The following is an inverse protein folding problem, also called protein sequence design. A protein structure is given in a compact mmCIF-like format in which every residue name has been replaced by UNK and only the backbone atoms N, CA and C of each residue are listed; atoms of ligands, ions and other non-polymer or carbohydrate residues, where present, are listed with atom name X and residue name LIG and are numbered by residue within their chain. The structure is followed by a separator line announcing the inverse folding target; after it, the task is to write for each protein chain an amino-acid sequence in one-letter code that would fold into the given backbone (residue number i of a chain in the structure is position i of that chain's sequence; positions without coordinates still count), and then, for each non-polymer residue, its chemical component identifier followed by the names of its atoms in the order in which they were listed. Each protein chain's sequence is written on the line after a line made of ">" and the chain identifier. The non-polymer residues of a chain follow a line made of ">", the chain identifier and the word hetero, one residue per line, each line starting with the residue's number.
data_IF_562244594662
#
_entry.id   IF_562244594662
#
_cell.length_a   1.000
_cell.length_b   1.000
_cell.length_c   1.000
_cell.angle_alpha   90.00
_cell.angle_beta   90.00
_cell.angle_gamma   90.00
#
_symmetry.space_group_name_H-M   'P 1'
#
loop_
_entity.id
_entity.type
_entity.pdbx_description
1 polymer ?
#
# COMPACT_ATOMS: atom_id res chain seq x y z
N UNK A 1 10.89 -26.81 -37.01
CA UNK A 1 10.71 -25.22 -36.72
C UNK A 1 10.65 -25.29 -35.06
N UNK A 2 11.88 -24.75 -33.98
CA UNK A 2 11.86 -24.94 -33.04
C UNK A 2 11.43 -23.87 -32.50
N UNK A 3 10.65 -23.87 -31.61
CA UNK A 3 9.52 -22.43 -31.20
C UNK A 3 10.43 -22.46 -30.08
N UNK A 4 10.79 -21.41 -29.75
CA UNK A 4 12.06 -21.14 -28.84
C UNK A 4 11.48 -21.12 -27.30
N UNK A 5 12.02 -21.37 -26.63
CA UNK A 5 11.24 -21.37 -24.95
C UNK A 5 11.39 -19.63 -24.79
N UNK A 6 12.02 -19.00 -25.61
CA UNK A 6 11.63 -17.35 -24.95
C UNK A 6 9.92 -17.08 -25.54
N UNK A 7 9.78 -17.30 -26.49
CA UNK A 7 8.56 -17.68 -27.05
C UNK A 7 7.18 -17.99 -25.98
N UNK A 8 7.79 -19.43 -25.51
CA UNK A 8 7.35 -19.90 -24.50
C UNK A 8 6.73 -18.93 -23.02
N UNK A 9 8.26 -18.26 -22.51
CA UNK A 9 7.96 -17.43 -21.24
C UNK A 9 7.33 -16.16 -21.79
N UNK A 10 7.32 -15.81 -23.30
CA UNK A 10 6.53 -14.07 -23.55
C UNK A 10 4.87 -14.86 -23.58
N UNK A 11 4.34 -15.73 -23.94
CA UNK A 11 3.52 -16.21 -23.49
C UNK A 11 2.98 -16.16 -21.66
N UNK A 12 3.72 -16.84 -21.46
CA UNK A 12 3.53 -16.90 -19.57
C UNK A 12 2.96 -15.63 -19.36
N UNK A 13 4.45 -14.76 -19.60
CA UNK A 13 4.26 -13.56 -19.67
C UNK A 13 3.02 -12.58 -19.65
N UNK A 14 2.56 -12.47 -20.73
CA UNK A 14 1.46 -12.14 -21.55
C UNK A 14 0.08 -12.27 -20.82
N UNK A 15 -0.06 -13.70 -20.70
CA UNK A 15 -0.84 -13.99 -19.80
C UNK A 15 -1.09 -13.60 -18.07
N UNK A 16 0.07 -14.00 -17.71
CA UNK A 16 0.18 -13.03 -16.19
C UNK A 16 0.04 -11.39 -16.09
N UNK A 17 0.52 -10.68 -17.24
CA UNK A 17 0.10 -10.06 -17.49
C UNK A 17 -1.20 -9.32 -17.80
N UNK A 18 -1.93 -10.48 -18.49
CA UNK A 18 -3.37 -10.18 -18.34
C UNK A 18 -4.08 -10.38 -17.75
N UNK A 19 -3.80 -10.85 -16.56
CA UNK A 19 -4.48 -11.91 -15.17
C UNK A 19 -4.35 -10.62 -13.96
N UNK A 20 -2.48 -10.00 -13.84
CA UNK A 20 -2.62 -8.78 -13.30
C UNK A 20 -2.67 -7.20 -13.69
N UNK A 21 -3.52 -7.01 -13.31
CA UNK A 21 -4.16 -6.04 -14.28
C UNK A 21 -2.92 -4.88 -14.22
N UNK A 22 -2.16 -4.97 -15.24
CA UNK A 22 -0.59 -3.59 -15.55
C UNK A 22 -1.09 -2.77 -15.37
N UNK A 23 -2.28 -2.69 -16.07
CA UNK A 23 -2.92 -0.73 -16.09
C UNK A 23 -3.40 -0.90 -13.99
N UNK A 24 -3.36 -1.04 -13.42
CA UNK A 24 -3.24 -0.74 -11.61
C UNK A 24 -1.95 -0.62 -11.28
N UNK A 25 -0.27 -1.25 -11.94
CA UNK A 25 0.92 -1.18 -11.46
C UNK A 25 1.20 0.19 -11.90
N UNK A 26 0.22 0.66 -13.37
CA UNK A 26 0.88 2.11 -13.83
C UNK A 26 -0.63 3.33 -12.81
N UNK A 27 -1.31 2.81 -11.97
CA UNK A 27 -2.10 3.39 -11.14
C UNK A 27 -1.48 4.90 -10.57
N UNK A 28 -1.92 6.13 -10.78
CA UNK A 28 -1.22 7.62 -10.73
C UNK A 28 -0.61 7.30 -8.95
N UNK A 29 -0.69 6.61 -7.99
CA UNK A 29 -0.61 6.17 -6.78
C UNK A 29 0.56 5.65 -7.13
N UNK A 30 0.42 4.42 -7.33
CA UNK A 30 1.60 3.20 -7.63
C UNK A 30 2.90 4.07 -8.07
N UNK A 31 2.57 4.93 -9.28
CA UNK A 31 3.93 5.38 -10.09
C UNK A 31 4.26 6.74 -8.76
N UNK A 32 3.60 7.17 -8.34
CA UNK A 32 4.01 8.42 -7.46
C UNK A 32 4.56 7.72 -6.45
N UNK A 33 4.34 6.91 -5.26
CA UNK A 33 4.87 6.11 -4.48
C UNK A 33 6.24 5.50 -5.09
N UNK A 34 6.56 5.19 -6.11
CA UNK A 34 7.94 4.99 -6.75
C UNK A 34 8.79 6.09 -7.06
N UNK A 35 8.40 7.18 -7.00
CA UNK A 35 9.16 8.39 -7.36
C UNK A 35 9.12 9.18 -5.93
N UNK A 36 8.19 8.83 -5.12
CA UNK A 36 8.50 9.62 -3.80
C UNK A 36 9.84 8.68 -3.53
N UNK A 37 9.49 7.34 -3.40
CA UNK A 37 10.72 6.99 -2.65
C UNK A 37 11.94 6.84 -3.34
N UNK A 38 11.84 6.88 -4.73
CA UNK A 38 13.58 7.33 -5.25
C UNK A 38 14.06 8.40 -4.69
N UNK A 39 13.37 9.52 -4.62
CA UNK A 39 13.64 11.18 -4.30
C UNK A 39 14.07 10.54 -2.88
N UNK A 40 13.48 10.29 -1.84
CA UNK A 40 13.80 9.91 -0.51
C UNK A 40 15.05 9.08 0.00
N UNK A 41 15.50 8.01 -1.31
CA UNK A 41 16.29 7.40 -0.91
C UNK A 41 17.33 7.54 -1.88
N UNK A 42 17.69 8.56 -2.79
CA UNK A 42 18.96 8.49 -3.03
C UNK A 42 19.26 10.37 -2.41
N UNK A 43 20.43 10.04 -2.01
CA UNK A 43 20.84 11.05 -0.79
C UNK A 43 21.16 12.55 -2.01
N UNK A 44 21.49 13.01 -3.03
CA UNK A 44 22.09 14.00 -3.32
C UNK A 44 20.71 14.35 -3.86
N UNK A 45 19.29 13.69 -4.24
CA UNK A 45 18.11 13.98 -4.85
C UNK A 45 17.76 14.40 -3.31
N UNK A 46 17.87 14.13 -2.66
CA UNK A 46 16.91 14.09 -1.08
C UNK A 46 17.33 15.85 -0.69
N UNK A 47 18.71 15.83 -0.81
CA UNK A 47 19.56 16.95 0.05
C UNK A 47 19.22 18.16 -0.98
N UNK A 48 18.51 18.22 -2.28
CA UNK A 48 18.29 19.13 -2.94
C UNK A 48 16.98 19.75 -3.22
N UNK A 49 16.37 18.91 -2.30
CA UNK A 49 14.66 18.89 -2.09
C UNK A 49 14.01 19.03 -0.72
N UNK A 50 14.38 18.09 0.13
CA UNK A 50 14.25 17.62 1.44
C UNK A 50 15.26 18.42 2.42
N UNK A 51 16.22 18.74 2.12
CA UNK A 51 17.02 19.10 3.36
C UNK A 51 16.89 20.91 3.56
N UNK A 52 16.76 20.83 5.20
CA UNK A 52 16.07 22.67 5.46
C UNK A 52 17.19 23.88 4.51
N UNK A 53 18.18 23.34 4.35
CA UNK A 53 18.76 24.50 3.52
C UNK A 53 18.44 24.57 2.05
N UNK A 54 17.78 23.43 1.17
CA UNK A 54 17.90 23.10 -0.23
C UNK A 54 17.05 23.94 -0.95
N UNK A 55 17.52 23.98 -2.01
CA UNK A 55 17.25 25.19 -3.40
C UNK A 55 16.08 24.89 -3.61
N UNK A 56 15.27 24.23 -4.05
CA UNK A 56 13.76 23.41 -3.69
C UNK A 56 12.70 22.40 -3.06
N UNK A 57 13.06 23.21 -1.90
CA UNK A 57 12.19 23.14 -0.94
C UNK A 57 10.84 23.57 -0.57
N UNK A 58 10.72 24.82 -1.51
CA UNK A 58 9.57 24.75 -2.19
C UNK A 58 8.25 23.55 -2.55
N UNK A 59 9.11 22.83 -3.68
CA UNK A 59 8.37 21.59 -3.73
C UNK A 59 7.90 20.38 -2.91
N UNK A 60 8.97 20.35 -2.07
CA UNK A 60 8.66 19.85 -0.23
C UNK A 60 7.29 20.28 0.29
N UNK A 61 7.63 21.60 0.28
CA UNK A 61 6.45 22.21 1.30
C UNK A 61 4.77 21.98 0.88
N UNK A 62 5.20 22.45 -0.73
CA UNK A 62 4.14 22.16 -1.67
C UNK A 62 3.22 21.01 -1.53
N UNK A 63 4.11 19.80 -1.45
CA UNK A 63 3.66 18.54 -1.30
C UNK A 63 3.11 18.34 -0.19
N UNK A 64 4.03 18.30 0.74
CA UNK A 64 3.38 18.59 2.54
C UNK A 64 2.06 18.53 2.50
N UNK A 65 1.85 20.33 2.41
CA UNK A 65 0.54 20.87 2.38
C UNK A 65 -0.63 20.02 1.76
N UNK A 66 -0.44 19.39 0.20
CA UNK A 66 -1.32 19.03 -0.36
C UNK A 66 -1.60 17.43 -0.04
N UNK A 67 -0.43 17.01 0.51
CA UNK A 67 -0.34 15.50 1.40
C UNK A 67 -1.41 15.97 2.79
N UNK A 68 -1.41 16.69 3.90
CA UNK A 68 -2.18 17.09 4.96
C UNK A 68 -3.30 17.04 4.32
N UNK A 69 -3.59 17.70 3.36
CA UNK A 69 -4.83 18.01 3.14
C UNK A 69 -5.89 16.94 2.23
N UNK A 70 -4.67 15.98 1.44
CA UNK A 70 -5.49 14.84 1.39
C UNK A 70 -5.79 14.06 1.92
N UNK A 71 -5.14 13.52 3.28
CA UNK A 71 -5.77 13.14 4.99
C UNK A 71 -7.08 12.83 5.26
N UNK A 72 -7.70 14.16 5.36
CA UNK A 72 -9.71 14.09 5.72
C UNK A 72 -9.93 14.08 4.20
N UNK A 73 -9.74 14.70 3.40
CA UNK A 73 -10.42 14.71 1.75
C UNK A 73 -10.78 13.00 1.81
N UNK A 74 -9.53 12.12 1.69
CA UNK A 74 -9.46 10.69 0.99
C UNK A 74 -10.71 10.70 2.21
N UNK A 75 -10.48 10.77 3.59
CA UNK A 75 -11.19 10.01 4.15
C UNK A 75 -12.61 10.75 4.41
N UNK A 76 -12.67 11.74 4.02
CA UNK A 76 -14.62 12.60 3.43
C UNK A 76 -15.20 11.29 1.80
N UNK A 77 -14.33 11.50 1.45
CA UNK A 77 -14.83 10.47 -0.18
C UNK A 77 -14.88 8.88 0.30
N UNK A 78 -13.86 8.32 1.10
CA UNK A 78 -14.54 6.65 1.35
C UNK A 78 -15.96 7.56 2.36
N UNK A 79 -16.07 7.88 3.21
CA UNK A 79 -17.52 8.72 4.29
C UNK A 79 -18.67 8.54 3.49
N UNK A 80 -18.44 9.62 2.03
CA UNK A 80 -19.36 9.76 0.81
C UNK A 80 -20.11 8.45 0.37
N UNK A 81 -18.34 7.42 0.02
CA UNK A 81 -18.85 6.29 -0.72
C UNK A 81 -19.21 5.32 -0.23
N UNK A 82 -19.45 5.06 1.26
CA UNK A 82 -19.78 4.55 2.16
C UNK A 82 -21.32 4.55 2.64
N UNK A 83 -21.80 6.02 2.29
CA UNK A 83 -23.15 6.04 2.72
C UNK A 83 -24.12 5.83 1.08
N UNK A 84 -23.16 5.71 0.07
CA UNK A 84 -23.84 5.01 -1.08
C UNK A 84 -24.07 3.58 -0.92
N UNK A 85 -23.25 3.32 -0.49
CA UNK A 85 -22.75 1.34 -0.57
C UNK A 85 -24.22 0.93 0.53
N UNK A 86 -23.79 2.11 1.83
CA UNK A 86 -25.40 1.68 2.95
C UNK A 86 -26.59 1.68 2.86
N UNK A 87 -26.91 2.50 1.60
CA UNK A 87 -28.22 3.19 1.46
C UNK A 87 -28.73 2.54 0.16
N UNK A 88 -27.84 1.73 -0.27
CA UNK A 88 -28.18 1.45 -1.69
C UNK A 88 -29.53 0.19 -2.00
N UNK A 89 -29.84 -0.20 -2.80
CA UNK A 89 -31.37 -1.30 -3.34
C UNK A 89 -30.97 -2.58 -2.48
N UNK A 90 -29.60 -3.24 -2.39
CA UNK A 90 -29.44 -4.34 -2.22
C UNK A 90 -29.07 -4.34 -0.74
N UNK A 91 -28.80 -3.48 -0.06
CA UNK A 91 -28.27 -3.22 1.22
C UNK A 91 -26.73 -4.16 1.40
N UNK A 92 -26.19 -3.82 2.57
CA UNK A 92 -24.84 -4.76 3.02
C UNK A 92 -25.44 -5.37 4.16
N UNK A 93 -24.70 -6.78 3.86
CA UNK A 93 -24.94 -7.97 4.83
C UNK A 93 -24.28 -7.27 6.17
N UNK A 94 -24.90 -7.28 7.35
CA UNK A 94 -24.47 -7.07 8.24
C UNK A 94 -23.23 -8.03 8.77
N UNK A 95 -23.87 -9.43 8.66
CA UNK A 95 -22.60 -10.72 8.71
C UNK A 95 -21.23 -10.37 7.63
N UNK A 96 -21.17 -9.60 6.95
CA UNK A 96 -20.16 -9.41 5.83
C UNK A 96 -19.49 -8.33 6.95
N UNK A 97 -20.00 -7.38 7.26
CA UNK A 97 -19.28 -6.64 7.97
C UNK A 97 -18.83 -7.02 9.54
N UNK A 98 -19.61 -7.77 10.01
CA UNK A 98 -18.77 -8.35 11.65
C UNK A 98 -17.37 -9.21 10.78
N UNK A 99 -18.11 -10.04 9.82
CA UNK A 99 -16.70 -10.88 9.03
C UNK A 99 -15.22 -9.84 9.11
N UNK A 100 -15.23 -9.19 8.21
CA UNK A 100 -14.42 -8.63 8.01
C UNK A 100 -14.09 -7.54 9.15
N UNK A 101 -14.49 -6.84 10.13
CA UNK A 101 -14.24 -6.86 11.50
C UNK A 101 -12.92 -7.37 12.07
N UNK A 102 -13.78 -8.90 12.55
CA UNK A 102 -13.27 -9.79 13.23
C UNK A 102 -12.05 -10.68 12.45
N UNK A 103 -11.67 -10.53 10.71
CA UNK A 103 -10.88 -10.98 10.17
C UNK A 103 -9.43 -10.00 10.37
N UNK A 104 -10.01 -8.54 9.96
CA UNK A 104 -9.16 -7.50 10.01
C UNK A 104 -8.47 -7.17 11.46
N UNK A 105 -8.96 -7.41 13.00
CA UNK A 105 -8.82 -6.51 13.86
C UNK A 105 -8.28 -7.92 15.18
N UNK A 106 -8.73 -9.18 14.52
CA UNK A 106 -8.41 -10.49 15.59
C UNK A 106 -7.33 -11.37 14.33
N UNK A 107 -7.59 -11.79 13.63
CA UNK A 107 -7.37 -12.92 13.25
C UNK A 107 -6.32 -12.44 12.43
N UNK A 108 -5.96 -11.46 11.28
CA UNK A 108 -4.67 -10.50 11.14
C UNK A 108 -3.49 -10.49 11.25
N UNK A 109 -4.17 -9.60 12.68
CA UNK A 109 -2.94 -9.31 13.86
C UNK A 109 -2.42 -10.19 14.89
N UNK A 110 -3.05 -11.64 14.93
CA UNK A 110 -2.98 -12.86 15.46
C UNK A 110 -1.89 -13.67 14.43
N UNK A 111 -1.91 -13.64 13.02
CA UNK A 111 -1.14 -14.25 12.11
C UNK A 111 0.06 -13.44 11.63
N UNK A 112 -0.15 -11.93 11.95
CA UNK A 112 1.27 -11.23 12.53
C UNK A 112 2.12 -11.61 13.61
N UNK A 113 1.74 -11.42 14.71
CA UNK A 113 2.95 -12.42 15.94
C UNK A 113 2.93 -13.51 15.52
N UNK A 114 2.37 -14.21 15.21
CA UNK A 114 2.64 -15.85 14.88
C UNK A 114 4.28 -15.40 13.71
N UNK A 115 3.60 -14.98 12.29
CA UNK A 115 4.57 -15.05 11.60
C UNK A 115 5.96 -14.11 12.41
N UNK A 116 6.12 -13.12 12.76
CA UNK A 116 7.04 -12.32 13.21
C UNK A 116 7.93 -13.15 14.34
N UNK A 117 6.99 -13.62 15.81
CA UNK A 117 7.81 -14.69 16.26
C UNK A 117 8.75 -15.34 15.70
N UNK A 118 8.06 -16.15 14.82
CA UNK A 118 9.00 -17.63 14.32
C UNK A 118 9.66 -16.64 13.36
N UNK A 119 9.58 -15.73 12.68
CA UNK A 119 10.66 -14.95 11.65
C UNK A 119 12.02 -14.69 12.50
N UNK A 120 11.60 -14.13 13.85
CA UNK A 120 12.46 -14.02 14.64
C UNK A 120 13.38 -15.08 15.36
N UNK A 121 12.30 -16.17 15.23
CA UNK A 121 13.25 -17.08 15.75
C UNK A 121 14.29 -18.04 14.81
N UNK A 122 13.47 -17.87 13.64
CA UNK A 122 14.67 -18.42 12.67
C UNK A 122 15.92 -17.47 12.12
N UNK A 123 15.53 -16.37 12.52
CA UNK A 123 16.94 -15.50 12.16
C UNK A 123 16.81 -14.77 11.09
N UNK A 124 15.15 -15.11 10.04
CA UNK A 124 15.32 -13.94 8.79
C UNK A 124 14.80 -12.28 9.47
N UNK A 125 14.71 -12.57 10.13
CA UNK A 125 14.07 -11.07 10.71
C UNK A 125 15.34 -10.24 11.81
N UNK A 126 15.78 -9.30 11.76
CA UNK A 126 16.40 -8.55 12.75
C UNK A 126 15.32 -8.40 13.90
N UNK A 127 16.61 -8.77 15.24
CA UNK A 127 16.04 -8.51 16.32
C UNK A 127 15.64 -7.73 17.20
N UNK A 128 15.68 -6.23 16.24
CA UNK A 128 15.43 -5.17 16.45
C UNK A 128 13.90 -4.69 17.33
N UNK A 129 13.51 -4.73 18.55
CA UNK A 129 12.34 -4.00 18.96
C UNK A 129 11.23 -3.42 18.09
N UNK A 130 12.32 -2.49 17.67
CA UNK A 130 11.47 -0.97 16.69
C UNK A 130 11.43 -1.79 15.22
N UNK A 131 12.29 -2.36 14.65
CA UNK A 131 11.92 -3.57 13.30
C UNK A 131 10.36 -4.17 14.08
N UNK A 132 10.58 -4.78 14.53
CA UNK A 132 9.41 -6.34 15.17
C UNK A 132 8.14 -5.19 15.34
N UNK A 133 8.35 -3.68 16.01
CA UNK A 133 6.76 -3.03 16.21
C UNK A 133 6.33 -2.85 15.17
N UNK A 134 7.21 -2.11 13.94
CA UNK A 134 6.86 -1.60 12.95
C UNK A 134 6.11 -2.66 12.11
N UNK A 135 6.36 -3.80 12.35
CA UNK A 135 6.15 -5.10 11.24
C UNK A 135 4.37 -5.30 11.61
N UNK A 136 4.45 -5.90 13.06
CA UNK A 136 3.01 -5.89 13.85
C UNK A 136 2.84 -4.89 13.64
N UNK A 137 2.72 -3.63 13.62
CA UNK A 137 1.99 -2.15 13.10
C UNK A 137 1.17 -2.46 12.26
N UNK A 138 1.86 -3.09 10.65
CA UNK A 138 1.48 -3.35 9.77
C UNK A 138 0.27 -4.23 9.52
N UNK A 139 0.22 -5.42 10.09
CA UNK A 139 -0.70 -6.42 10.71
C UNK A 139 -1.63 -5.80 10.79
N UNK A 140 -2.05 -5.00 11.75
CA UNK A 140 -3.04 -4.36 12.59
C UNK A 140 -3.79 -2.82 11.93
N UNK A 141 -3.31 -2.32 10.86
CA UNK A 141 -3.36 -1.64 10.16
C UNK A 141 -4.93 -1.19 9.45
N UNK A 142 -5.64 -0.37 9.41
CA UNK A 142 -7.04 -0.70 9.04
C UNK A 142 -7.43 -1.31 7.61
N UNK A 143 -8.15 -1.30 6.97
CA UNK A 143 -8.70 -1.81 5.33
C UNK A 143 -7.69 -0.75 4.28
N UNK A 144 -7.20 -1.07 3.50
CA UNK A 144 -6.80 -0.07 2.31
C UNK A 144 -8.38 0.75 1.54
N UNK A 145 -8.19 2.00 1.94
CA UNK A 145 -9.01 2.69 1.79
C UNK A 145 -8.27 3.61 0.29
N UNK A 146 -7.72 2.88 -0.62
CA UNK A 146 -7.50 3.27 -1.92
C UNK A 146 -8.33 2.45 -3.00
N UNK A 147 -9.34 2.50 -3.10
CA UNK A 147 -10.51 1.28 -3.85
C UNK A 147 -10.71 3.09 -4.67
N UNK A 148 -9.84 3.21 -6.00
CA UNK A 148 -10.62 3.75 -7.12
C UNK A 148 -11.14 2.80 -7.59
N UNK A 149 -12.21 3.11 -7.91
CA UNK A 149 -13.27 2.41 -9.34
C UNK A 149 -13.72 3.88 -10.94
#
# INVERSE_FOLDING_TARGET
>A
MAVSDFDKIWQYLRIISRKLNLKAIFAPSTTAAFIGFTIGLVPQIRNLIISGNAPFHVVQDSALLLGDAAIPIVTLIVGGNLLRGLKGPAGICMSLVIGVIAVRYVLLPLLGIVIIKTAVRFGLVHSDPLYQFILLLHYALPPAMNIGR
#
